data_IF_030381799229
#
_entry.id   IF_030381799229
#
_cell.length_a   1.000
_cell.length_b   1.000
_cell.length_c   1.000
_cell.angle_alpha   90.00
_cell.angle_beta   90.00
_cell.angle_gamma   90.00
#
_symmetry.space_group_name_H-M   'P 1'
#
loop_
_entity.id
_entity.type
_entity.pdbx_description
1 polymer ?
#
# COMPACT_ATOMS: atom_id res chain seq x y z
N UNK A 1 -2.91 22.55 2.60
CA UNK A 1 -4.06 21.76 1.55
C UNK A 1 -3.90 20.40 2.70
N UNK A 2 -5.52 19.99 3.13
CA UNK A 2 -5.60 19.38 3.46
C UNK A 2 -5.57 17.48 2.85
N UNK A 3 -4.84 17.10 3.52
CA UNK A 3 -4.42 15.34 3.40
C UNK A 3 -5.77 14.67 3.95
N UNK A 4 -6.28 13.81 2.95
CA UNK A 4 -7.18 12.56 3.17
C UNK A 4 -6.40 11.33 3.76
N UNK A 5 -6.89 11.05 4.76
CA UNK A 5 -5.86 10.27 5.88
C UNK A 5 -7.50 8.98 6.06
N UNK A 6 -7.31 7.74 6.11
CA UNK A 6 -8.74 7.20 6.19
C UNK A 6 -7.57 6.02 6.74
N UNK A 7 -8.19 4.85 8.11
CA UNK A 7 -7.52 3.95 8.85
C UNK A 7 -8.63 2.97 8.96
N UNK A 8 -8.69 1.60 8.79
CA UNK A 8 -9.45 0.52 8.94
C UNK A 8 -8.52 -0.10 10.02
N UNK A 9 -9.34 -1.13 10.93
CA UNK A 9 -8.92 -1.61 11.84
C UNK A 9 -9.69 -3.01 12.12
N UNK A 10 -9.39 -4.03 12.66
CA UNK A 10 -9.84 -5.31 12.66
C UNK A 10 -10.16 -5.99 11.43
N UNK A 11 -9.26 -5.65 10.40
CA UNK A 11 -9.68 -6.53 9.11
C UNK A 11 -8.75 -7.76 9.18
N UNK A 12 -9.90 -9.02 8.75
CA UNK A 12 -9.10 -10.34 9.15
C UNK A 12 -8.68 -10.67 7.92
N UNK A 13 -6.94 -10.23 7.82
CA UNK A 13 -6.27 -10.76 6.95
C UNK A 13 -5.19 -11.40 7.52
N UNK A 14 -5.00 -12.97 6.72
CA UNK A 14 -4.31 -13.89 7.00
C UNK A 14 -3.41 -14.82 5.98
N UNK A 15 -2.49 -15.50 5.90
CA UNK A 15 -2.07 -15.80 4.76
C UNK A 15 -2.75 -16.13 3.48
N UNK A 16 -2.36 -16.14 2.26
CA UNK A 16 -3.23 -16.26 1.36
C UNK A 16 -4.38 -15.90 0.99
N UNK A 17 -4.38 -14.76 1.34
CA UNK A 17 -5.89 -13.78 1.30
C UNK A 17 -5.15 -12.55 -0.12
N UNK A 18 -5.92 -11.86 -0.06
CA UNK A 18 -5.82 -10.73 -0.86
C UNK A 18 -6.63 -9.48 -0.20
N UNK A 19 -6.21 -8.44 -0.97
CA UNK A 19 -7.06 -7.01 -0.63
C UNK A 19 -6.82 -6.54 -1.96
N UNK A 20 -7.86 -6.02 -2.43
CA UNK A 20 -8.47 -5.06 -3.51
C UNK A 20 -8.49 -3.30 -2.96
N UNK A 21 -7.59 -2.27 -3.45
CA UNK A 21 -7.91 -1.08 -2.63
C UNK A 21 -8.40 -0.22 -4.22
N UNK A 22 -9.27 0.38 -4.40
CA UNK A 22 -9.74 0.95 -4.96
C UNK A 22 -10.07 2.99 -4.75
N UNK A 23 -9.39 3.54 -5.18
CA UNK A 23 -9.32 4.80 -5.25
C UNK A 23 -9.10 5.98 -6.27
N UNK A 24 -9.30 7.64 -5.68
CA UNK A 24 -8.81 8.54 -6.76
C UNK A 24 -7.28 9.00 -6.04
N UNK A 25 -6.45 9.20 -7.13
CA UNK A 25 -5.35 10.42 -6.74
C UNK A 25 -5.22 11.35 -7.07
N UNK A 26 -4.99 12.78 -5.97
CA UNK A 26 -6.03 14.04 -6.22
C UNK A 26 -4.55 14.78 -7.94
N UNK A 27 -5.51 15.50 -7.89
CA UNK A 27 -4.50 16.22 -9.49
C UNK A 27 -3.33 16.90 -8.93
N UNK A 28 -3.03 17.10 -7.73
CA UNK A 28 -2.22 18.16 -7.50
C UNK A 28 -1.13 16.99 -6.51
N UNK A 29 -1.35 16.13 -6.27
CA UNK A 29 -0.96 14.69 -5.35
C UNK A 29 1.06 14.57 -6.06
N UNK A 30 1.19 14.53 -4.97
CA UNK A 30 3.46 14.46 -5.57
C UNK A 30 2.93 13.21 -4.71
N UNK A 31 2.83 12.51 -4.06
CA UNK A 31 3.18 11.47 -3.20
C UNK A 31 1.23 10.92 -2.43
N UNK A 32 1.40 9.23 -2.17
CA UNK A 32 0.40 9.37 -1.40
C UNK A 32 1.03 8.04 -0.43
N UNK A 33 0.55 6.88 0.41
CA UNK A 33 0.73 5.90 0.90
C UNK A 33 -0.35 5.34 1.51
N UNK A 34 -0.26 3.87 1.09
CA UNK A 34 -1.11 3.04 2.04
C UNK A 34 -0.48 2.52 2.54
N UNK A 35 -1.19 1.84 3.88
CA UNK A 35 -0.07 1.12 4.84
C UNK A 35 -0.53 0.04 5.35
N UNK A 36 -0.02 -1.23 5.45
CA UNK A 36 -0.84 -2.64 5.87
C UNK A 36 0.02 -2.98 7.08
N UNK A 37 -0.39 -3.60 7.94
CA UNK A 37 0.41 -4.09 8.94
C UNK A 37 -0.59 -4.84 10.36
N UNK A 38 0.00 -4.55 11.27
CA UNK A 38 -0.74 -5.07 12.73
C UNK A 38 -1.78 -3.79 13.64
N UNK A 39 -0.62 -3.02 13.39
CA UNK A 39 -1.32 -1.13 13.78
C UNK A 39 -0.71 -0.54 13.74
N UNK A 40 -0.82 0.83 13.73
CA UNK A 40 0.11 2.04 13.35
C UNK A 40 1.43 2.31 13.77
N UNK A 41 1.88 1.20 14.70
CA UNK A 41 3.57 1.40 15.46
C UNK A 41 4.24 0.11 14.53
N UNK A 42 3.30 -0.50 13.94
CA UNK A 42 4.13 -1.96 13.21
C UNK A 42 3.43 -2.40 11.92
N UNK A 43 4.18 -1.80 10.68
CA UNK A 43 3.68 -1.64 8.95
C UNK A 43 4.26 -2.88 8.71
N UNK A 44 3.98 -4.05 7.37
CA UNK A 44 4.62 -4.68 7.22
C UNK A 44 5.13 -4.41 6.14
N UNK A 45 3.99 -3.16 5.16
CA UNK A 45 4.30 -3.02 4.06
C UNK A 45 3.90 -1.42 4.50
N UNK A 46 4.60 -0.42 3.63
CA UNK A 46 4.45 0.56 3.23
C UNK A 46 4.34 1.15 1.99
N UNK A 47 3.42 0.93 1.23
CA UNK A 47 3.97 1.12 -0.04
C UNK A 47 3.34 3.27 -0.59
N UNK A 48 4.65 3.28 -1.22
CA UNK A 48 4.54 4.61 -0.98
C UNK A 48 4.87 4.96 -2.80
N UNK A 49 4.02 5.32 -3.40
CA UNK A 49 3.57 5.55 -5.10
C UNK A 49 4.24 7.49 -4.91
N UNK A 50 5.66 7.62 -5.06
CA UNK A 50 6.31 9.15 -5.49
C UNK A 50 5.94 9.23 -6.70
N UNK A 51 4.47 10.16 -7.33
CA UNK A 51 4.40 10.90 -8.76
C UNK A 51 5.42 11.30 -9.10
N UNK A 52 5.71 11.99 -8.44
CA UNK A 52 6.78 13.47 -8.92
C UNK A 52 8.22 12.45 -9.33
N UNK A 53 8.61 11.08 -8.70
CA UNK A 53 9.48 10.63 -9.50
C UNK A 53 9.45 9.75 -10.06
N UNK A 54 8.34 9.23 -10.28
CA UNK A 54 8.15 7.85 -11.31
C UNK A 54 8.70 6.51 -10.55
N UNK A 55 8.34 6.29 -9.33
CA UNK A 55 8.43 5.22 -8.54
C UNK A 55 7.80 5.10 -7.61
N UNK A 56 7.96 3.65 -7.13
CA UNK A 56 6.99 3.41 -5.75
C UNK A 56 8.00 2.83 -5.19
N UNK A 57 7.92 3.24 -3.76
CA UNK A 57 8.87 2.67 -2.55
C UNK A 57 7.83 1.99 -1.49
N UNK A 58 8.83 1.04 -1.39
CA UNK A 58 7.89 0.01 -0.57
C UNK A 58 9.31 -0.38 0.52
N UNK A 59 8.88 0.06 2.24
CA UNK A 59 9.41 -0.37 3.29
C UNK A 59 8.22 -1.18 4.11
N UNK A 60 8.99 -1.38 5.22
CA UNK A 60 8.30 -1.61 6.66
C UNK A 60 8.34 -1.22 7.46
N UNK A 61 8.27 -0.70 8.27
CA UNK A 61 8.14 0.05 9.78
C UNK A 61 7.72 -0.54 11.01
N UNK A 62 8.67 -0.30 12.03
CA UNK A 62 8.43 -1.36 13.64
C UNK A 62 9.26 -0.40 14.00
N UNK A 63 8.78 1.05 14.47
CA UNK A 63 9.57 2.37 15.03
C UNK A 63 9.97 3.02 14.52
N UNK A 64 11.10 2.33 13.50
CA UNK A 64 12.41 3.03 12.21
C UNK A 64 11.75 2.52 10.83
N UNK A 65 12.27 2.87 10.01
CA UNK A 65 11.42 2.68 8.99
C UNK A 65 13.09 1.71 8.83
N UNK A 66 12.86 0.46 8.07
CA UNK A 66 13.55 -0.91 7.51
C UNK A 66 14.12 -0.86 5.80
N UNK A 67 14.46 -1.72 5.47
CA UNK A 67 15.18 -1.74 4.04
C UNK A 67 14.17 -1.30 2.99
N UNK A 68 14.85 -0.66 2.11
CA UNK A 68 13.25 -0.31 1.39
C UNK A 68 13.62 -0.97 -0.59
N UNK A 69 12.52 -1.10 -0.68
CA UNK A 69 12.40 -1.45 -2.09
C UNK A 69 12.09 -0.72 -3.20
N UNK A 70 12.29 -0.56 -3.99
CA UNK A 70 11.92 0.57 -5.10
C UNK A 70 11.45 0.05 -6.40
N UNK A 71 10.26 0.28 -6.97
CA UNK A 71 9.85 -0.05 -8.45
C UNK A 71 9.73 1.17 -9.09
N UNK A 72 10.47 0.90 -10.63
CA UNK A 72 10.21 1.71 -11.27
C UNK A 72 8.78 2.00 -12.12
N UNK A 73 8.11 0.69 -12.20
CA UNK A 73 7.31 0.56 -13.11
C UNK A 73 6.36 1.54 -12.17
N UNK A 74 5.31 2.94 -12.89
CA UNK A 74 4.83 3.73 -12.28
C UNK A 74 3.73 4.02 -13.35
N UNK A 75 2.54 3.60 -13.88
CA UNK A 75 1.28 3.41 -14.07
C UNK A 75 0.65 4.61 -13.48
N UNK A 76 0.72 4.68 -12.07
CA UNK A 76 -0.17 5.90 -11.34
C UNK A 76 0.32 6.94 -11.98
N UNK A 77 -0.98 7.90 -12.12
CA UNK A 77 -0.98 9.44 -12.55
C UNK A 77 -1.85 10.18 -11.76
N UNK A 78 -1.49 11.21 -11.43
CA UNK A 78 -2.12 12.57 -10.64
C UNK A 78 -3.61 12.53 -11.38
N UNK A 79 -4.45 12.80 -10.35
CA UNK A 79 -6.41 13.09 -11.57
C UNK A 79 -6.53 11.93 -11.56
N UNK A 80 -5.79 10.38 -11.69
CA UNK A 80 -6.63 9.26 -12.29
C UNK A 80 -7.36 8.33 -11.00
N UNK A 81 -8.23 7.67 -11.16
CA UNK A 81 -8.30 6.57 -10.41
C UNK A 81 -7.63 5.26 -10.74
N UNK A 82 -7.46 4.15 -9.33
CA UNK A 82 -6.52 3.38 -9.56
C UNK A 82 -6.86 2.19 -8.74
N UNK A 83 -6.39 1.00 -8.92
CA UNK A 83 -6.82 -0.47 -8.22
C UNK A 83 -5.55 -0.94 -8.48
N UNK A 84 -5.47 -1.11 -6.69
CA UNK A 84 -4.13 -1.93 -6.58
C UNK A 84 -4.78 -3.11 -5.86
N UNK A 85 -4.09 -3.98 -6.12
CA UNK A 85 -4.34 -6.15 -5.01
C UNK A 85 -2.91 -5.80 -4.51
N UNK A 86 -3.29 -6.26 -3.17
CA UNK A 86 -1.94 -6.69 -2.32
C UNK A 86 -2.93 -8.53 -1.61
N UNK A 87 -1.39 -9.45 -2.40
CA UNK A 87 -1.79 -10.49 -1.83
C UNK A 87 -0.81 -10.71 -0.62
N UNK A 88 -1.32 -11.38 0.61
CA UNK A 88 -0.95 -11.19 1.91
C UNK A 88 0.01 -13.03 1.74
N UNK A 89 0.99 -13.54 1.69
CA UNK A 89 1.92 -14.58 1.96
C UNK A 89 2.49 -14.73 3.17
N UNK A 90 3.02 -15.86 3.35
CA UNK A 90 4.25 -15.98 4.25
C UNK A 90 5.53 -15.41 3.75
N UNK A 91 5.65 -15.30 2.76
CA UNK A 91 6.86 -14.78 2.40
C UNK A 91 7.05 -13.22 2.17
N UNK A 92 5.51 -12.72 1.91
CA UNK A 92 6.21 -11.27 1.53
C UNK A 92 4.60 -11.11 0.67
N UNK A 93 4.41 -9.71 0.20
CA UNK A 93 3.38 -9.54 -0.44
C UNK A 93 3.53 -9.48 -2.32
N UNK A 94 2.25 -9.26 -2.83
CA UNK A 94 2.70 -9.62 -4.12
C UNK A 94 1.63 -8.17 -4.31
N UNK A 95 2.46 -7.15 -5.10
CA UNK A 95 1.34 -5.89 -5.41
C UNK A 95 1.33 -6.13 -6.95
N UNK A 96 -0.27 -5.86 -7.21
CA UNK A 96 -0.87 -5.89 -8.28
C UNK A 96 -1.21 -4.18 -8.98
N UNK A 97 -0.77 -3.93 -9.76
CA UNK A 97 -0.59 -2.28 -10.56
C UNK A 97 -1.93 -2.41 -11.12
N UNK A 98 -2.07 -1.26 -11.39
CA UNK A 98 -3.66 -1.43 -12.01
C UNK A 98 -3.40 -1.64 -14.05
N UNK A 99 -2.34 -1.74 -14.52
CA UNK A 99 -1.83 -2.05 -15.73
C UNK A 99 -1.43 -3.63 -15.83
N UNK A 100 -1.61 -4.52 -14.51
CA UNK A 100 -1.32 -6.07 -14.69
C UNK A 100 0.40 -6.11 -14.13
N UNK A 101 1.04 -5.05 -13.78
CA UNK A 101 2.06 -5.63 -13.83
C UNK A 101 2.23 -5.79 -12.00
N UNK A 102 3.39 -7.16 -11.64
CA UNK A 102 3.63 -7.72 -10.72
C UNK A 102 4.35 -7.18 -9.82
N UNK A 103 4.91 -7.09 -8.43
CA UNK A 103 5.95 -6.81 -7.88
C UNK A 103 5.94 -7.32 -6.68
N UNK A 104 6.94 -7.98 -5.74
CA UNK A 104 6.59 -8.37 -4.31
C UNK A 104 7.44 -7.66 -3.51
N UNK A 105 7.24 -7.94 -2.72
CA UNK A 105 7.97 -6.86 -1.02
C UNK A 105 8.03 -7.70 0.12
N UNK A 106 9.21 -8.26 0.91
CA UNK A 106 9.47 -9.43 1.47
C UNK A 106 9.02 -8.91 2.86
N UNK A 107 8.03 -10.43 3.99
CA UNK A 107 7.72 -9.91 4.92
C UNK A 107 8.45 -9.84 6.06
N UNK A 108 8.79 -8.70 6.07
CA UNK A 108 10.75 -8.39 6.63
C UNK A 108 10.25 -8.39 8.24
N UNK A 109 9.00 -8.44 8.34
CA UNK A 109 8.85 -8.33 9.98
C UNK A 109 8.02 -9.83 10.47
N UNK A 110 7.87 -10.51 9.68
CA UNK A 110 6.95 -12.03 9.94
C UNK A 110 5.90 -12.00 10.39
N UNK A 111 5.24 -10.81 10.15
CA UNK A 111 3.37 -10.84 10.17
C UNK A 111 2.82 -11.65 10.36
N UNK A 112 1.90 -12.38 10.61
CA UNK A 112 0.87 -13.12 10.27
C UNK A 112 -0.36 -12.77 10.25
N UNK A 113 -0.77 -11.66 10.46
CA UNK A 113 -2.40 -11.12 10.30
C UNK A 113 -1.61 -9.80 9.95
N UNK A 114 -2.74 -8.95 9.35
CA UNK A 114 -2.58 -7.50 8.59
C UNK A 114 -3.92 -7.23 8.89
N UNK A 115 -4.49 -6.81 10.35
CA UNK A 115 -5.68 -6.51 11.17
C UNK A 115 -5.63 -4.39 10.65
N UNK A 116 -4.75 -3.98 10.25
CA UNK A 116 -4.69 -2.55 10.06
C UNK A 116 -4.82 -2.16 8.54
N UNK A 117 -5.13 -1.31 8.16
CA UNK A 117 -4.83 -0.51 6.58
C UNK A 117 -5.28 0.46 6.51
N UNK A 118 -3.83 1.29 6.44
CA UNK A 118 -4.53 2.88 6.36
C UNK A 118 -3.97 3.66 5.04
N UNK A 119 -4.47 4.96 5.00
CA UNK A 119 -3.63 5.49 3.72
C UNK A 119 -3.53 6.89 4.07
N UNK A 120 -2.75 7.65 3.46
CA UNK A 120 -2.25 9.12 3.75
C UNK A 120 -1.73 9.85 2.75
N UNK A 121 -2.22 10.85 2.42
CA UNK A 121 -1.05 11.96 1.04
C UNK A 121 -2.45 12.39 0.30
N UNK A 122 -2.00 12.12 -0.56
CA UNK A 122 -3.72 13.14 -1.64
C UNK A 122 -4.11 11.85 -2.53
N UNK A 123 -4.75 11.15 -1.55
CA UNK A 123 -5.90 10.13 -2.19
C UNK A 123 -6.94 9.48 -1.33
N UNK A 124 -7.88 9.28 -2.27
CA UNK A 124 -9.02 8.93 -1.53
C UNK A 124 -9.42 7.82 -2.12
N UNK A 125 -9.40 6.65 -0.75
CA UNK A 125 -9.72 5.47 -1.22
C UNK A 125 -11.65 4.97 -0.66
N UNK A 126 -12.15 4.39 -1.98
CA UNK A 126 -13.39 4.55 -1.57
C UNK A 126 -13.74 2.91 -1.71
N UNK A 127 -13.06 2.00 -2.27
CA UNK A 127 -13.65 0.66 -2.03
C UNK A 127 -12.62 -0.14 -1.89
N UNK A 128 -12.37 -0.91 -0.29
CA UNK A 128 -10.78 -2.04 0.01
C UNK A 128 -11.80 -3.19 0.40
N UNK A 129 -12.30 -4.66 -0.57
CA UNK A 129 -12.64 -5.37 0.07
C UNK A 129 -11.41 -6.95 -0.67
N UNK A 130 -11.81 -8.07 -0.10
CA UNK A 130 -11.41 -8.79 -0.58
C UNK A 130 -10.92 -9.31 -1.75
N UNK A 131 -10.33 -9.97 -2.44
CA UNK A 131 -10.20 -10.40 -3.98
C UNK A 131 -10.48 -12.00 -4.13
#
# INVERSE_FOLDING_TARGET
IAQETFEVTNMPRIFGTSLKIKGKIAKDADRFAINLGRGRDKLGLTLSPHLDESSIVCTPWDGTWGPENVEKHMPLRPGSEFTLTVAFESEGFKVTLPDGYQFSFPNRLGLCQLPYLSGQGGTHVTVYSPS
#
